data_IF_472952521582
#
_entry.id   IF_472952521582
#
_cell.length_a   1.000
_cell.length_b   1.000
_cell.length_c   1.000
_cell.angle_alpha   90.00
_cell.angle_beta   90.00
_cell.angle_gamma   90.00
#
_symmetry.space_group_name_H-M   'P 1'
#
loop_
_entity.id
_entity.type
_entity.pdbx_description
1 polymer ?
#
# COMPACT_ATOMS: atom_id res chain seq x y z
N UNK A 1 20.22 7.28 -3.12
CA UNK A 1 19.16 7.62 -2.76
C UNK A 1 17.98 6.49 -3.05
N UNK A 2 17.77 5.89 -2.01
CA UNK A 2 17.01 4.64 -2.48
C UNK A 2 15.33 5.39 -2.95
N UNK A 3 14.57 4.83 -3.96
CA UNK A 3 13.40 5.09 -4.72
C UNK A 3 12.46 5.21 -3.58
N UNK A 4 11.46 6.36 -4.38
CA UNK A 4 10.41 6.79 -3.34
C UNK A 4 9.08 5.01 -2.49
N UNK A 5 9.52 4.16 -3.64
CA UNK A 5 8.27 3.28 -4.02
C UNK A 5 8.79 2.46 -5.37
N UNK A 6 8.54 1.14 -5.25
CA UNK A 6 8.37 -0.16 -6.75
C UNK A 6 7.26 0.55 -7.26
N UNK A 7 6.90 0.79 -8.75
CA UNK A 7 5.66 0.62 -9.30
C UNK A 7 5.78 -0.38 -10.07
N UNK A 8 4.93 -1.71 -10.35
CA UNK A 8 4.49 -1.81 -11.16
C UNK A 8 3.39 -1.38 -12.56
N UNK A 9 3.68 -0.94 -13.57
CA UNK A 9 3.21 -0.45 -14.80
C UNK A 9 2.51 -1.45 -15.62
N UNK A 10 1.58 -1.18 -15.93
CA UNK A 10 1.13 -2.52 -17.09
C UNK A 10 -0.42 -1.81 -18.04
N UNK A 11 0.46 -1.22 -19.41
CA UNK A 11 -0.68 -1.02 -20.75
C UNK A 11 0.39 -1.39 -22.06
N UNK A 12 -0.09 -2.24 -22.69
CA UNK A 12 -0.17 -3.08 -23.92
C UNK A 12 0.28 -1.85 -25.19
N UNK A 13 -0.15 -0.38 -24.75
CA UNK A 13 0.40 0.19 -26.07
C UNK A 13 1.79 0.38 -25.36
N UNK A 14 2.92 0.11 -25.75
CA UNK A 14 4.41 0.13 -25.98
C UNK A 14 4.93 1.76 -25.84
N UNK A 15 4.00 2.79 -26.16
CA UNK A 15 4.21 4.14 -25.78
C UNK A 15 4.04 4.84 -24.76
N UNK A 16 2.89 4.09 -24.56
CA UNK A 16 2.13 5.22 -23.26
C UNK A 16 3.03 4.18 -22.29
N UNK A 17 3.40 3.19 -22.09
CA UNK A 17 4.12 2.14 -21.17
C UNK A 17 5.57 2.62 -20.92
N UNK A 18 6.11 3.34 -22.16
CA UNK A 18 7.29 3.50 -22.09
C UNK A 18 7.50 5.39 -21.60
N UNK A 19 6.34 5.69 -21.72
CA UNK A 19 6.23 7.35 -21.33
C UNK A 19 5.86 7.15 -19.55
N UNK A 20 5.24 6.69 -19.41
CA UNK A 20 4.71 6.46 -17.88
C UNK A 20 6.06 5.99 -17.40
N UNK A 21 6.64 4.73 -17.59
CA UNK A 21 7.85 4.34 -17.31
C UNK A 21 8.78 5.64 -16.47
N UNK A 22 9.47 5.70 -18.12
CA UNK A 22 9.84 7.07 -17.83
C UNK A 22 9.83 8.47 -16.90
N UNK A 23 8.58 8.89 -16.92
CA UNK A 23 8.35 10.01 -16.67
C UNK A 23 8.13 9.85 -15.28
N UNK A 24 7.35 8.42 -14.51
CA UNK A 24 7.75 8.25 -12.86
C UNK A 24 9.41 7.52 -12.52
N UNK A 25 9.73 6.88 -13.18
CA UNK A 25 11.31 7.17 -12.68
C UNK A 25 11.76 8.44 -12.76
N UNK A 26 11.90 9.13 -13.34
CA UNK A 26 12.20 10.81 -13.26
C UNK A 26 11.67 11.29 -12.07
N UNK A 27 10.39 10.73 -11.53
CA UNK A 27 9.95 10.86 -10.69
C UNK A 27 9.94 10.63 -9.20
N UNK A 28 11.41 9.87 -9.39
CA UNK A 28 12.05 8.90 -7.96
C UNK A 28 11.40 7.62 -7.90
N UNK A 29 10.68 7.16 -8.70
CA UNK A 29 9.85 5.98 -8.44
C UNK A 29 10.92 4.48 -9.18
N UNK A 30 10.60 3.46 -8.37
CA UNK A 30 11.65 2.31 -9.15
C UNK A 30 10.11 1.74 -10.26
N UNK A 31 10.74 1.42 -10.86
CA UNK A 31 9.77 0.92 -12.31
C UNK A 31 10.19 -0.10 -12.91
N UNK A 32 9.22 -1.46 -13.13
CA UNK A 32 8.91 -2.32 -13.66
C UNK A 32 7.77 -2.31 -14.67
N UNK A 33 7.69 -2.81 -16.16
CA UNK A 33 7.09 -2.79 -16.70
C UNK A 33 6.28 -3.91 -17.13
N UNK A 34 5.17 -3.95 -17.62
CA UNK A 34 4.40 -5.22 -18.17
C UNK A 34 3.59 -4.78 -19.04
N UNK A 35 3.54 -5.55 -20.47
CA UNK A 35 2.42 -5.25 -21.62
C UNK A 35 1.78 -6.08 -22.20
N UNK A 36 1.18 -6.69 -20.42
CA UNK A 36 0.06 -7.75 -20.81
C UNK A 36 -0.20 -8.25 -19.57
N UNK A 37 -1.62 -8.57 -18.80
CA UNK A 37 -2.22 -8.84 -18.21
C UNK A 37 -1.66 -10.35 -17.55
N UNK A 38 -1.10 -11.20 -17.88
CA UNK A 38 -0.02 -12.81 -17.73
C UNK A 38 1.05 -12.25 -16.82
N UNK A 39 1.80 -11.36 -17.79
CA UNK A 39 2.76 -10.54 -17.43
C UNK A 39 2.87 -9.60 -15.75
N UNK A 40 1.82 -8.81 -16.06
CA UNK A 40 1.29 -8.05 -14.81
C UNK A 40 1.27 -9.18 -13.43
N UNK A 41 0.28 -10.19 -13.20
CA UNK A 41 0.70 -11.38 -12.27
C UNK A 41 1.62 -11.72 -12.42
N UNK A 42 2.55 -12.25 -13.27
CA UNK A 42 3.97 -12.97 -13.24
C UNK A 42 5.05 -11.64 -12.36
N UNK A 43 5.17 -10.40 -12.90
CA UNK A 43 5.83 -9.73 -12.71
C UNK A 43 5.41 -9.06 -10.55
N UNK A 44 3.76 -8.87 -10.41
CA UNK A 44 3.60 -8.70 -9.84
C UNK A 44 4.00 -9.92 -8.21
N UNK A 45 3.98 -11.06 -8.84
CA UNK A 45 4.83 -12.17 -7.89
C UNK A 45 6.39 -11.81 -7.14
N UNK A 46 6.66 -11.24 -8.27
CA UNK A 46 8.52 -12.04 -8.38
C UNK A 46 8.51 -10.42 -7.63
N UNK A 47 8.25 -9.14 -8.22
CA UNK A 47 9.11 -7.91 -7.77
C UNK A 47 8.50 -7.46 -6.49
N UNK A 48 6.95 -7.80 -6.31
CA UNK A 48 6.50 -7.17 -4.90
C UNK A 48 6.39 -5.55 -4.77
N UNK A 49 5.55 -5.30 -6.21
CA UNK A 49 5.21 -3.53 -6.25
C UNK A 49 4.65 -3.66 -4.58
N UNK A 50 5.29 -1.83 -4.37
CA UNK A 50 4.42 -1.04 -3.63
C UNK A 50 2.61 -0.77 -3.99
N UNK A 51 2.78 -0.18 -5.42
CA UNK A 51 1.56 -0.32 -6.18
C UNK A 51 1.66 -0.46 -7.70
N UNK A 52 0.55 -1.18 -8.55
CA UNK A 52 0.18 -1.08 -9.87
C UNK A 52 -0.81 -0.10 -10.41
N UNK A 53 -0.05 0.55 -11.77
CA UNK A 53 -0.82 1.47 -12.39
C UNK A 53 -1.02 0.79 -13.29
N UNK A 54 -2.12 0.56 -14.06
CA UNK A 54 -2.86 -1.03 -14.82
C UNK A 54 -4.10 -0.26 -15.42
N UNK A 55 -3.61 -0.33 -16.82
CA UNK A 55 -4.92 0.09 -18.15
C UNK A 55 -5.90 -1.19 -17.65
N UNK A 56 -7.30 -0.51 -18.12
CA UNK A 56 -8.04 -1.29 -18.09
C UNK A 56 -8.38 -1.94 -19.65
N UNK A 57 -8.09 -1.43 -20.21
CA UNK A 57 -8.43 -1.87 -21.92
C UNK A 57 -7.00 -2.55 -22.28
N UNK A 58 -6.98 -3.90 -21.90
CA UNK A 58 -5.68 -4.81 -22.50
C UNK A 58 -6.78 -5.85 -23.56
N UNK A 59 -5.91 -6.27 -24.56
CA UNK A 59 -6.74 -7.65 -24.79
C UNK A 59 -6.15 -9.00 -24.50
N UNK A 60 -7.26 -9.09 -24.15
CA UNK A 60 -7.07 -11.40 -23.69
C UNK A 60 -7.32 -11.23 -22.17
N UNK A 61 -6.83 -10.59 -20.95
CA UNK A 61 -7.12 -10.61 -20.11
C UNK A 61 -6.96 -9.17 -19.55
N UNK A 62 -7.94 -8.46 -19.14
CA UNK A 62 -8.37 -6.82 -19.39
C UNK A 62 -7.92 -6.55 -17.60
N UNK A 63 -7.56 -5.18 -17.25
CA UNK A 63 -6.90 -4.78 -16.17
C UNK A 63 -8.00 -5.31 -14.42
N UNK A 64 -9.31 -5.52 -14.66
CA UNK A 64 -9.92 -6.08 -14.26
C UNK A 64 -10.12 -7.66 -13.68
N UNK A 65 -9.69 -8.42 -14.63
CA UNK A 65 -9.84 -9.49 -14.50
C UNK A 65 -8.07 -9.78 -13.94
N UNK A 66 -6.87 -9.17 -13.96
CA UNK A 66 -5.59 -8.92 -13.43
C UNK A 66 -5.87 -8.44 -11.77
N UNK A 67 -6.74 -7.84 -11.46
CA UNK A 67 -6.87 -7.14 -10.17
C UNK A 67 -7.52 -8.72 -9.39
N UNK A 68 -8.23 -8.85 -9.90
CA UNK A 68 -9.41 -9.52 -9.35
C UNK A 68 -8.49 -11.52 -8.92
N UNK A 69 -7.55 -11.85 -10.16
CA UNK A 69 -6.91 -12.79 -9.54
C UNK A 69 -5.76 -12.46 -8.93
N UNK A 70 -5.15 -11.12 -8.40
CA UNK A 70 -4.00 -11.49 -7.75
C UNK A 70 -5.00 -11.29 -6.46
N UNK A 71 -6.41 -10.92 -6.27
CA UNK A 71 -6.74 -10.70 -5.11
C UNK A 71 -7.38 -12.91 -4.66
N UNK A 72 -7.50 -13.08 -5.86
CA UNK A 72 -7.83 -14.42 -5.30
C UNK A 72 -6.63 -15.10 -5.18
N UNK A 73 -5.64 -14.77 -5.46
CA UNK A 73 -3.71 -15.43 -4.51
C UNK A 73 -3.76 -14.91 -3.49
N UNK A 74 -4.62 -13.74 -2.95
CA UNK A 74 -4.53 -13.37 -1.78
C UNK A 74 -3.65 -11.73 -1.55
N UNK A 75 -3.34 -11.62 -2.62
CA UNK A 75 -2.58 -10.34 -2.83
C UNK A 75 -3.41 -9.04 -2.74
N UNK A 76 -3.11 -7.73 -1.54
CA UNK A 76 -3.94 -6.81 -1.47
C UNK A 76 -2.82 -5.49 -2.17
N UNK A 77 -2.33 -5.94 -3.13
CA UNK A 77 -1.49 -4.58 -3.75
C UNK A 77 -2.56 -3.13 -4.08
N UNK A 78 -2.11 -2.19 -4.08
CA UNK A 78 -3.40 -1.04 -4.58
C UNK A 78 -2.76 -0.67 -5.50
N UNK A 79 -3.96 -0.08 -6.51
CA UNK A 79 -4.30 -0.37 -7.76
C UNK A 79 -5.02 0.89 -8.08
N UNK A 80 -3.84 1.35 -9.15
CA UNK A 80 -4.52 2.73 -9.96
C UNK A 80 -5.07 2.47 -11.65
N UNK A 81 -6.14 2.53 -11.67
CA UNK A 81 -6.54 2.01 -12.73
C UNK A 81 -6.39 3.30 -13.78
N UNK A 82 -6.08 3.10 -15.18
CA UNK A 82 -5.89 4.00 -16.73
C UNK A 82 -7.22 3.16 -17.43
N UNK A 83 -7.79 4.48 -17.29
CA UNK A 83 -9.23 3.85 -18.04
C UNK A 83 -9.73 4.84 -19.44
N UNK A 84 -10.51 4.93 -20.59
CA UNK A 84 -11.23 5.56 -21.26
C UNK A 84 -12.03 6.63 -20.79
N UNK A 85 -12.61 7.39 -21.22
CA UNK A 85 -12.97 8.79 -20.82
C UNK A 85 -14.66 8.41 -21.02
N UNK A 86 -14.75 7.44 -21.74
CA UNK A 86 -16.24 7.18 -21.58
C UNK A 86 -17.13 5.82 -20.22
N UNK A 87 -16.35 5.53 -19.85
CA UNK A 87 -16.29 4.29 -19.09
C UNK A 87 -16.70 4.63 -17.98
N UNK A 88 -18.18 5.38 -17.34
CA UNK A 88 -18.95 5.32 -16.33
C UNK A 88 -19.12 3.76 -15.73
N UNK A 89 -19.23 3.09 -16.43
CA UNK A 89 -20.04 1.78 -16.13
C UNK A 89 -18.33 1.32 -15.50
N UNK A 90 -17.46 1.40 -16.08
CA UNK A 90 -16.22 0.82 -15.16
C UNK A 90 -15.21 1.29 -14.59
N UNK A 91 -15.82 2.72 -14.64
CA UNK A 91 -15.16 2.65 -12.53
C UNK A 91 -16.13 2.57 -11.70
N UNK A 92 -17.35 2.04 -11.88
CA UNK A 92 -17.95 1.15 -10.97
C UNK A 92 -17.60 -0.24 -10.75
N UNK A 93 -17.32 -1.26 -11.72
CA UNK A 93 -16.91 -2.43 -11.98
C UNK A 93 -15.19 -2.16 -11.59
N UNK A 94 -14.68 -1.26 -11.49
CA UNK A 94 -13.00 -0.52 -10.94
C UNK A 94 -13.38 -1.07 -9.34
N UNK A 95 -14.09 -0.18 -9.01
CA UNK A 95 -14.15 -0.29 -7.50
C UNK A 95 -14.97 -1.41 -7.04
N UNK A 96 -15.81 -2.31 -7.61
CA UNK A 96 -16.31 -3.61 -7.76
C UNK A 96 -15.19 -4.51 -7.39
N UNK A 97 -14.18 -4.18 -8.25
CA UNK A 97 -13.09 -5.22 -8.46
C UNK A 97 -11.70 -5.00 -7.70
N UNK A 98 -11.95 -3.94 -6.83
CA UNK A 98 -10.62 -3.54 -5.88
C UNK A 98 -9.78 -2.78 -5.80
N UNK A 99 -10.57 -1.72 -7.08
CA UNK A 99 -9.12 -0.95 -7.23
C UNK A 99 -9.29 0.65 -6.43
N UNK A 100 -8.14 1.10 -6.23
CA UNK A 100 -8.26 2.27 -5.18
C UNK A 100 -8.50 3.48 -5.63
N UNK A 101 -8.54 3.83 -7.07
CA UNK A 101 -8.38 5.11 -7.68
C UNK A 101 -8.63 5.09 -9.31
N UNK A 102 -8.75 5.80 -9.84
CA UNK A 102 -8.34 5.36 -11.51
C UNK A 102 -8.46 6.79 -11.87
N UNK A 103 -7.53 7.00 -13.56
CA UNK A 103 -7.49 8.06 -13.94
C UNK A 103 -7.94 7.81 -15.76
N UNK A 104 -8.92 8.73 -16.10
CA UNK A 104 -9.62 9.02 -17.27
C UNK A 104 -8.29 9.25 -18.63
N UNK A 105 -7.66 8.52 -19.62
CA UNK A 105 -7.35 8.64 -20.93
C UNK A 105 -7.92 10.00 -21.85
N UNK A 106 -7.49 10.75 -22.13
CA UNK A 106 -6.25 11.18 -21.92
C UNK A 106 -6.14 11.78 -20.45
N UNK A 107 -4.86 11.79 -20.02
CA UNK A 107 -4.52 12.24 -18.57
C UNK A 107 -2.66 13.04 -18.68
N UNK A 108 -2.82 13.97 -17.91
CA UNK A 108 -1.63 14.31 -17.52
C UNK A 108 -0.75 13.78 -16.68
N UNK A 109 0.83 13.93 -16.83
CA UNK A 109 1.63 12.53 -16.23
C UNK A 109 1.35 13.53 -14.53
N UNK A 110 1.39 14.65 -14.03
CA UNK A 110 1.37 15.37 -12.54
C UNK A 110 0.25 14.29 -11.96
N UNK A 111 -1.17 14.45 -12.60
CA UNK A 111 -2.03 13.81 -12.30
C UNK A 111 -1.83 12.85 -11.39
N UNK A 112 -1.63 11.83 -12.45
CA UNK A 112 -1.17 10.33 -12.55
C UNK A 112 -0.08 10.03 -11.02
N UNK A 113 1.08 10.90 -11.26
CA UNK A 113 1.87 10.90 -10.05
C UNK A 113 1.51 11.65 -8.59
N UNK A 114 0.61 12.70 -8.43
CA UNK A 114 -0.49 13.11 -7.70
C UNK A 114 -1.02 11.79 -7.12
N UNK A 115 -1.90 11.23 -8.00
CA UNK A 115 -2.75 9.77 -7.27
C UNK A 115 -1.84 8.57 -6.70
N UNK A 116 -1.15 8.32 -7.33
CA UNK A 116 0.15 7.88 -6.93
C UNK A 116 0.71 7.62 -5.33
N UNK A 117 0.96 8.93 -5.23
CA UNK A 117 1.52 9.53 -3.93
C UNK A 117 0.18 9.10 -2.77
N UNK A 118 -0.79 10.00 -3.61
CA UNK A 118 -1.95 10.37 -2.61
C UNK A 118 -2.58 8.23 -1.94
N UNK A 119 -2.59 7.47 -2.88
CA UNK A 119 -2.87 5.86 -2.36
C UNK A 119 -1.73 5.23 -1.69
N UNK A 120 -0.33 5.81 -2.26
CA UNK A 120 0.50 5.04 -1.02
C UNK A 120 0.74 5.51 0.35
N UNK A 121 0.43 7.05 0.00
CA UNK A 121 0.40 7.04 1.81
C UNK A 121 -0.76 6.92 2.90
N UNK A 122 -2.20 6.49 1.73
CA UNK A 122 -3.13 5.72 2.54
C UNK A 122 -2.75 4.97 2.98
N UNK A 123 -1.97 3.69 1.95
CA UNK A 123 -1.61 2.52 2.35
C UNK A 123 -0.67 2.51 3.03
N UNK A 124 0.30 3.61 3.33
CA UNK A 124 1.41 3.54 4.59
C UNK A 124 0.22 4.01 5.71
N UNK A 125 -0.60 5.13 5.68
CA UNK A 125 -1.14 5.04 7.06
C UNK A 125 -1.99 3.82 7.86
N UNK A 126 -2.38 2.89 6.97
CA UNK A 126 -3.30 1.67 7.21
C UNK A 126 -2.29 0.44 7.67
N UNK A 127 -0.50 0.95 6.81
CA UNK A 127 0.09 -0.20 7.55
C UNK A 127 0.23 0.46 8.78
N UNK A 128 0.89 1.91 9.20
CA UNK A 128 1.04 2.49 9.86
C UNK A 128 -0.01 2.52 11.17
N UNK A 129 -0.93 2.49 11.10
CA UNK A 129 -2.12 1.73 11.77
C UNK A 129 -2.11 0.34 12.37
N UNK A 130 -1.69 0.01 11.66
CA UNK A 130 -1.53 -1.74 11.94
C UNK A 130 0.08 -1.91 12.70
N UNK A 131 0.65 -0.85 12.86
CA UNK A 131 2.53 -0.73 13.37
C UNK A 131 1.83 0.30 14.31
N UNK A 132 0.90 0.90 14.21
CA UNK A 132 0.34 1.63 15.44
C UNK A 132 0.24 1.09 17.39
N UNK A 133 -0.26 -0.15 16.49
CA UNK A 133 -0.59 -1.49 17.66
C UNK A 133 0.22 -2.24 17.79
N UNK A 134 0.91 -2.05 19.55
CA UNK A 134 1.96 -3.44 19.54
C UNK A 134 0.91 -4.22 20.03
N UNK A 135 1.50 -5.55 19.54
CA UNK A 135 1.00 -6.98 20.42
C UNK A 135 1.66 -7.42 20.99
N UNK A 136 1.61 -8.14 22.58
CA UNK A 136 2.27 -9.11 23.00
C UNK A 136 1.51 -10.22 23.57
N UNK A 137 1.30 -11.25 23.48
CA UNK A 137 0.39 -12.77 23.68
C UNK A 137 -0.86 -11.88 24.03
N UNK A 138 -1.46 -12.08 25.08
CA UNK A 138 -3.09 -11.02 24.70
C UNK A 138 -2.87 -9.35 25.59
N UNK A 139 -1.91 -8.95 25.33
CA UNK A 139 -2.00 -7.61 25.59
C UNK A 139 -1.84 -6.60 24.42
N UNK A 140 -2.70 -5.95 23.96
CA UNK A 140 -2.70 -5.04 22.87
C UNK A 140 -2.47 -3.61 23.14
N UNK A 141 -1.37 -2.82 22.44
CA UNK A 141 -1.48 -1.14 22.86
C UNK A 141 -1.48 -0.05 21.58
N UNK A 142 -2.31 0.40 21.06
CA UNK A 142 -2.55 1.74 20.86
C UNK A 142 -1.44 2.77 20.75
N UNK A 143 -0.54 3.43 20.00
CA UNK A 143 0.15 4.51 20.02
C UNK A 143 -0.33 5.58 19.67
N UNK A 144 -1.50 5.73 18.88
CA UNK A 144 -2.17 6.55 18.29
C UNK A 144 -3.41 7.05 19.18
N UNK A 145 -4.13 6.21 19.88
CA UNK A 145 -4.97 6.17 20.38
C UNK A 145 -4.79 6.19 21.99
N UNK A 146 -3.77 5.90 22.51
CA UNK A 146 -3.33 5.43 23.64
C UNK A 146 -4.11 4.57 24.54
N UNK A 147 -4.57 3.40 24.26
CA UNK A 147 -5.69 2.79 24.38
C UNK A 147 -5.00 1.41 24.57
N UNK A 148 -4.96 0.74 25.72
CA UNK A 148 -4.44 -0.39 26.43
C UNK A 148 -5.52 -1.72 26.57
N UNK A 149 -5.40 -2.69 25.99
CA UNK A 149 -6.46 -4.17 26.26
C UNK A 149 -5.50 -5.19 26.36
N UNK A 150 -6.40 -6.25 27.54
CA UNK A 150 -5.69 -7.57 27.82
C UNK A 150 -6.92 -8.33 27.26
N UNK A 151 -6.63 -8.99 25.91
CA UNK A 151 -7.69 -9.77 25.63
C UNK A 151 -8.99 -8.71 25.13
N UNK A 152 -9.85 -8.60 25.43
CA UNK A 152 -11.32 -7.77 25.22
C UNK A 152 -11.46 -6.84 26.31
N UNK A 153 -10.88 -7.05 27.43
CA UNK A 153 -10.71 -5.89 28.47
C UNK A 153 -9.56 -4.50 28.31
N UNK A 154 -10.39 -3.40 28.54
CA UNK A 154 -9.70 -2.45 28.26
C UNK A 154 -9.16 -2.07 29.34
N UNK A 155 -7.59 -1.41 29.51
CA UNK A 155 -7.25 -1.26 30.85
C UNK A 155 -6.83 0.38 30.59
N UNK A 156 -6.83 0.93 31.80
CA UNK A 156 -6.65 2.45 31.83
C UNK A 156 -5.49 2.67 32.63
N UNK A 157 -4.62 3.00 31.97
CA UNK A 157 -3.18 3.68 32.30
C UNK A 157 -2.93 4.94 32.67
N UNK A 158 -2.21 5.27 33.41
CA UNK A 158 -1.90 6.64 33.41
C UNK A 158 -0.64 7.20 32.26
N UNK A 159 -0.34 8.30 31.67
CA UNK A 159 1.17 8.76 30.95
C UNK A 159 1.55 7.63 31.34
N UNK A 160 2.33 7.69 32.23
CA UNK A 160 3.92 7.28 32.67
C UNK A 160 3.58 5.72 32.91
N UNK A 161 2.86 5.06 32.92
CA UNK A 161 2.57 3.81 33.03
C UNK A 161 2.08 3.15 31.65
N UNK A 162 1.51 4.15 30.65
CA UNK A 162 1.93 4.23 29.15
C UNK A 162 2.73 3.76 28.77
N UNK A 163 3.88 4.57 28.94
CA UNK A 163 5.13 5.33 28.46
C UNK A 163 5.81 4.22 28.81
N UNK A 164 5.70 3.69 29.97
CA UNK A 164 6.50 2.36 30.45
C UNK A 164 5.86 0.91 29.75
N UNK A 165 5.08 0.56 29.28
CA UNK A 165 4.54 -0.33 29.04
C UNK A 165 4.69 -0.16 27.43
N UNK A 166 4.33 0.20 26.85
CA UNK A 166 5.03 1.11 25.56
C UNK A 166 6.37 0.56 25.07
N UNK A 167 7.32 0.93 26.28
CA UNK A 167 9.09 0.55 26.07
C UNK A 167 8.97 -0.87 26.22
N UNK A 168 8.56 -1.21 27.43
CA UNK A 168 8.47 -2.40 27.90
C UNK A 168 7.94 -3.57 26.42
N UNK A 169 7.31 -3.36 25.83
CA UNK A 169 6.60 -3.80 24.69
C UNK A 169 7.12 -4.05 23.38
N UNK A 170 7.94 -2.91 22.91
CA UNK A 170 9.16 -2.23 21.96
C UNK A 170 10.17 -3.24 22.37
N UNK A 171 10.31 -3.93 23.28
CA UNK A 171 11.60 -4.54 24.11
C UNK A 171 11.52 -5.92 24.70
N UNK A 172 9.99 -6.53 23.88
CA UNK A 172 9.68 -7.69 24.34
C UNK A 172 10.71 -8.75 24.26
N UNK A 173 10.79 -9.61 25.00
CA UNK A 173 11.82 -10.97 24.98
C UNK A 173 13.89 -10.34 24.91
N UNK A 174 13.83 -9.10 25.91
CA UNK A 174 14.98 -8.46 25.92
C UNK A 174 15.13 -8.45 27.64
N UNK A 175 16.29 -8.14 28.20
CA UNK A 175 16.88 -7.82 29.46
C UNK A 175 16.53 -6.41 29.24
N UNK A 176 16.51 -5.65 30.39
CA UNK A 176 15.89 -4.08 30.62
C UNK A 176 16.88 -3.81 31.92
N UNK A 177 17.35 -2.89 32.07
CA UNK A 177 17.76 -2.47 33.18
C UNK A 177 17.54 -1.73 33.52
N UNK A 178 17.39 -1.36 35.02
CA UNK A 178 16.75 -0.63 35.66
C UNK A 178 17.27 1.49 35.40
N UNK A 179 18.56 1.43 34.84
CA UNK A 179 18.75 2.55 33.72
C UNK A 179 18.27 3.13 32.86
N UNK A 180 18.10 1.83 32.09
CA UNK A 180 17.63 2.10 30.57
C UNK A 180 15.82 2.25 30.41
N UNK A 181 15.44 1.38 31.47
CA UNK A 181 13.87 2.23 31.76
C UNK A 181 13.60 2.90 32.48
N UNK A 182 14.04 3.98 33.68
CA UNK A 182 13.99 4.85 34.54
C UNK A 182 14.47 5.88 32.94
N UNK A 183 15.35 6.10 31.86
CA UNK A 183 15.54 7.04 31.23
C UNK A 183 14.87 7.21 29.89
N UNK A 184 13.24 6.22 29.64
CA UNK A 184 12.00 6.23 28.92
C UNK A 184 11.21 6.41 29.50
N UNK A 185 10.66 6.71 30.82
CA UNK A 185 9.73 6.60 31.64
C UNK A 185 9.49 8.25 32.16
#
# INVERSE_FOLDING_TARGET
>A
MSAEAKLLVVDDEFNILELLATSLRFAGFEVVTAGNGREAIEKAEQEQPDLIVLDVMMPGMDGFDVTRRLREGGRTYPVLFLTAKDATEDKVAGLSAGGDDYVTKPFSLDEVIARIRAILRRSRSLQEEDTAILRVDDLSLNTDTHEVFLGEEEIDLSPTEFNLLHYLMLNANRVLSKAQILDHV
#
